data_IF_787026433540
#
_entry.id   IF_787026433540
#
_cell.length_a   1.000
_cell.length_b   1.000
_cell.length_c   1.000
_cell.angle_alpha   90.00
_cell.angle_beta   90.00
_cell.angle_gamma   90.00
#
_symmetry.space_group_name_H-M   'P 1'
#
loop_
_entity.id
_entity.type
_entity.pdbx_description
1 polymer ?
#
# COMPACT_ATOMS: atom_id res chain seq x y z
N UNK A 1 57.50 41.77 7.29
CA UNK A 1 56.58 41.12 7.77
C UNK A 1 55.13 41.63 7.46
N UNK A 2 54.40 40.06 6.62
CA UNK A 2 53.11 40.28 5.90
C UNK A 2 52.39 39.10 7.03
N UNK A 3 51.48 39.76 7.42
CA UNK A 3 50.05 38.91 7.95
C UNK A 3 49.11 38.54 7.25
N UNK A 4 49.20 36.73 6.70
CA UNK A 4 48.50 36.05 5.67
C UNK A 4 46.72 36.44 6.62
N UNK A 5 45.91 36.86 6.25
CA UNK A 5 44.72 36.99 6.87
C UNK A 5 44.08 35.78 6.14
N UNK A 6 43.86 34.51 6.93
CA UNK A 6 42.56 33.84 6.60
C UNK A 6 41.62 33.46 6.53
N UNK A 7 40.91 33.79 5.45
CA UNK A 7 39.72 34.08 5.24
C UNK A 7 38.88 32.84 5.32
N UNK A 8 37.94 32.40 6.03
CA UNK A 8 37.21 31.15 6.94
C UNK A 8 35.78 31.63 6.05
N UNK A 9 35.55 31.22 4.29
CA UNK A 9 33.84 31.12 3.46
C UNK A 9 33.34 30.29 4.82
N UNK A 10 32.69 29.86 5.45
CA UNK A 10 31.32 29.51 5.92
C UNK A 10 30.16 29.29 5.23
N UNK A 11 30.54 28.03 4.22
CA UNK A 11 29.46 27.68 3.39
C UNK A 11 28.07 27.29 4.17
N UNK A 12 26.87 27.92 3.85
CA UNK A 12 25.97 27.24 4.83
C UNK A 12 25.19 25.97 3.87
N UNK A 13 25.65 24.95 4.74
CA UNK A 13 25.03 23.54 3.61
C UNK A 13 23.50 23.54 3.95
N UNK A 14 22.60 23.97 3.55
CA UNK A 14 21.33 23.92 3.15
C UNK A 14 20.53 22.30 2.90
N UNK A 15 20.42 21.74 4.19
CA UNK A 15 19.70 20.73 4.48
C UNK A 15 18.66 21.39 4.41
N UNK A 16 17.90 20.80 3.40
CA UNK A 16 16.45 20.29 2.71
C UNK A 16 15.58 19.46 3.80
N UNK A 17 15.19 20.04 4.36
CA UNK A 17 14.64 18.65 5.25
C UNK A 17 13.48 18.75 4.48
N UNK A 18 13.17 16.91 3.96
CA UNK A 18 12.13 16.96 3.88
C UNK A 18 10.98 16.99 3.99
N UNK A 19 9.95 17.68 3.94
CA UNK A 19 8.78 17.97 5.00
C UNK A 19 7.81 16.40 4.49
N UNK A 20 7.75 16.10 6.05
CA UNK A 20 6.83 14.91 6.27
C UNK A 20 5.57 15.10 5.69
N UNK A 21 4.75 14.28 4.95
CA UNK A 21 3.64 13.90 4.46
C UNK A 21 2.38 14.78 6.02
N UNK A 22 1.24 15.95 4.94
CA UNK A 22 0.36 16.12 6.07
C UNK A 22 -0.35 15.11 6.39
N UNK A 23 -1.27 14.94 7.52
CA UNK A 23 -2.18 14.13 7.99
C UNK A 23 -3.31 13.69 6.74
N UNK A 24 -3.94 15.32 6.24
CA UNK A 24 -5.01 14.98 5.21
C UNK A 24 -4.22 14.23 3.67
N UNK A 25 -3.13 14.69 3.18
CA UNK A 25 -2.50 13.49 1.93
C UNK A 25 -2.16 12.15 2.78
N UNK A 26 -1.69 11.61 3.63
CA UNK A 26 -1.64 10.70 4.70
C UNK A 26 -3.24 9.73 4.20
N UNK A 27 -4.28 10.33 4.42
CA UNK A 27 -5.43 9.80 4.14
C UNK A 27 -6.00 9.76 3.14
N UNK A 28 -5.47 10.29 2.18
CA UNK A 28 -5.92 10.66 0.97
C UNK A 28 -5.46 9.14 0.17
N UNK A 29 -3.73 9.21 0.67
CA UNK A 29 -3.27 8.24 -0.21
C UNK A 29 -3.97 6.90 0.73
N UNK A 30 -3.93 7.27 1.57
CA UNK A 30 -4.51 5.66 2.23
C UNK A 30 -6.05 5.45 1.32
N UNK A 31 -7.09 6.30 1.26
CA UNK A 31 -8.19 5.61 0.35
C UNK A 31 -8.15 5.42 -0.39
N UNK A 32 -7.15 6.03 -1.39
CA UNK A 32 -6.13 5.50 -2.97
C UNK A 32 -6.01 4.50 -2.36
N UNK A 33 -5.21 3.82 -1.80
CA UNK A 33 -5.01 2.34 -1.48
C UNK A 33 -6.14 1.45 -1.46
N UNK A 34 -7.26 1.64 -0.62
CA UNK A 34 -8.45 0.90 -0.13
C UNK A 34 -9.07 0.90 -1.50
N UNK A 35 -9.34 2.15 -2.46
CA UNK A 35 -10.18 1.98 -3.81
C UNK A 35 -9.27 1.46 -4.91
N UNK A 36 -8.04 1.19 -5.26
CA UNK A 36 -7.21 0.44 -5.75
C UNK A 36 -7.35 -1.61 -5.58
N UNK A 37 -7.18 -1.32 -4.14
CA UNK A 37 -7.42 -2.99 -3.80
C UNK A 37 -8.80 -3.44 -4.22
N UNK A 38 -9.44 -2.70 -3.77
CA UNK A 38 -11.44 -2.93 -3.86
C UNK A 38 -11.96 -3.02 -5.41
N UNK A 39 -10.61 -2.31 -6.44
CA UNK A 39 -11.19 -1.99 -8.10
C UNK A 39 -10.50 -3.25 -8.37
N UNK A 40 -9.38 -3.85 -8.40
CA UNK A 40 -8.38 -5.14 -8.41
C UNK A 40 -9.61 -6.51 -7.57
N UNK A 41 -10.37 -6.66 -7.16
CA UNK A 41 -11.05 -7.60 -6.72
C UNK A 41 -12.84 -7.76 -6.61
N UNK A 42 -13.18 -6.90 -7.54
CA UNK A 42 -14.21 -7.08 -8.27
C UNK A 42 -14.49 -8.10 -9.57
N UNK A 43 -15.81 -8.55 -9.69
CA UNK A 43 -16.39 -9.42 -10.73
C UNK A 43 -15.83 -9.60 -12.62
N UNK A 44 -15.57 -7.52 -12.53
CA UNK A 44 -15.41 -7.55 -13.80
C UNK A 44 -13.72 -6.82 -13.62
N UNK A 45 -12.99 -7.05 -12.15
CA UNK A 45 -11.64 -6.69 -12.85
C UNK A 45 -11.11 -6.67 -13.71
N UNK A 46 -10.24 -5.75 -14.43
CA UNK A 46 -9.24 -6.07 -15.34
C UNK A 46 -7.85 -5.78 -15.12
N UNK A 47 -7.37 -6.29 -16.00
CA UNK A 47 -5.68 -5.61 -15.51
C UNK A 47 -5.17 -4.35 -15.33
N UNK A 48 -5.71 -3.30 -16.03
CA UNK A 48 -6.12 -2.18 -15.48
C UNK A 48 -5.83 -1.60 -14.15
N UNK A 49 -7.08 -2.60 -13.28
CA UNK A 49 -7.05 -2.27 -11.87
C UNK A 49 -6.01 -2.74 -11.02
N UNK A 50 -5.26 -4.06 -11.62
CA UNK A 50 -4.18 -4.73 -11.20
C UNK A 50 -2.51 -3.51 -11.31
N UNK A 51 -2.65 -2.92 -12.64
CA UNK A 51 -1.91 -1.99 -12.90
C UNK A 51 -1.75 -0.68 -11.55
N UNK A 52 -2.99 -0.30 -11.50
CA UNK A 52 -3.31 0.93 -11.01
C UNK A 52 -3.12 0.53 -9.72
N UNK A 53 -2.77 -0.40 -8.99
CA UNK A 53 -2.84 -0.98 -7.60
C UNK A 53 -1.32 -1.00 -7.95
N UNK A 54 -0.44 -1.12 -8.25
CA UNK A 54 0.94 -1.76 -8.50
C UNK A 54 1.52 -0.43 -8.49
N UNK A 55 1.47 0.31 -9.46
CA UNK A 55 1.40 2.12 -9.45
C UNK A 55 1.60 2.60 -8.33
N UNK A 56 0.79 2.40 -7.14
CA UNK A 56 1.18 2.93 -5.71
C UNK A 56 2.28 2.56 -5.00
N UNK A 57 2.82 1.84 -4.90
CA UNK A 57 3.76 1.04 -4.83
C UNK A 57 5.03 1.20 -5.03
N UNK A 58 6.42 1.47 -4.44
CA UNK A 58 7.48 1.96 -4.68
C UNK A 58 8.32 0.38 -5.49
N UNK A 59 9.35 0.78 -5.98
CA UNK A 59 10.08 -0.04 -6.51
C UNK A 59 10.75 -1.27 -5.33
N UNK A 60 11.60 -0.67 -4.84
CA UNK A 60 11.78 -1.20 -3.44
C UNK A 60 10.56 -1.28 -2.17
N UNK A 61 10.14 -2.38 -1.82
CA UNK A 61 8.83 -2.55 -1.31
C UNK A 61 9.14 -3.88 -0.43
N UNK A 62 8.44 -3.88 0.75
CA UNK A 62 7.94 -4.98 1.37
C UNK A 62 6.10 -5.15 1.68
N UNK A 63 5.54 -6.47 1.69
CA UNK A 63 4.37 -6.65 1.81
C UNK A 63 4.51 -7.86 2.59
N UNK A 64 3.49 -7.97 3.55
CA UNK A 64 4.09 -8.98 4.49
C UNK A 64 2.30 -8.88 4.69
N UNK A 65 2.00 -10.42 5.29
CA UNK A 65 0.71 -10.83 5.73
C UNK A 65 1.06 -11.68 6.84
N UNK A 66 0.93 -10.79 7.90
CA UNK A 66 1.56 -11.74 9.43
C UNK A 66 0.61 -12.94 9.50
N UNK A 67 -0.50 -13.26 9.59
CA UNK A 67 -1.01 -14.51 9.68
C UNK A 67 -0.40 -15.18 9.16
N UNK A 68 -0.26 -15.01 7.71
CA UNK A 68 0.10 -16.21 6.54
C UNK A 68 1.69 -16.24 6.50
N UNK A 69 2.80 -15.51 7.62
CA UNK A 69 3.80 -15.57 7.74
C UNK A 69 4.77 -15.43 5.76
N UNK A 70 3.68 -14.77 5.01
CA UNK A 70 4.37 -14.64 3.62
C UNK A 70 4.87 -13.10 3.58
N UNK A 71 5.54 -13.16 2.86
CA UNK A 71 6.61 -11.22 2.30
C UNK A 71 7.12 -11.66 1.28
N UNK A 72 6.26 -10.56 0.41
CA UNK A 72 6.50 -10.35 -1.18
C UNK A 72 7.18 -9.41 -1.21
N UNK A 73 8.25 -9.05 -1.80
CA UNK A 73 9.23 -7.96 -2.46
C UNK A 73 9.59 -7.83 -3.69
N UNK A 74 9.04 -8.42 -4.93
CA UNK A 74 9.12 -8.20 -6.47
C UNK A 74 7.43 -8.13 -6.50
N UNK A 75 7.55 -6.83 -7.38
CA UNK A 75 6.42 -5.93 -7.56
C UNK A 75 5.84 -7.13 -9.20
N UNK A 76 6.85 -8.02 -9.86
CA UNK A 76 6.32 -9.28 -11.08
C UNK A 76 5.76 -10.17 -10.08
N UNK A 77 6.24 -10.42 -8.98
CA UNK A 77 5.49 -11.38 -8.39
C UNK A 77 4.43 -11.15 -7.23
N UNK A 78 4.26 -10.08 -6.97
CA UNK A 78 2.78 -9.23 -6.51
C UNK A 78 1.72 -9.18 -7.65
N UNK A 79 2.40 -8.72 -8.77
CA UNK A 79 1.08 -8.86 -10.00
C UNK A 79 0.98 -9.68 -10.86
N UNK A 80 1.60 -10.97 -11.35
CA UNK A 80 1.75 -12.19 -11.44
C UNK A 80 0.60 -13.02 -9.97
N UNK A 81 0.66 -12.96 -8.85
CA UNK A 81 -0.05 -13.77 -7.86
C UNK A 81 -1.89 -12.59 -8.06
N UNK A 82 -1.72 -11.44 -8.23
CA UNK A 82 -3.10 -10.50 -8.47
C UNK A 82 -3.39 -11.32 -9.44
N UNK A 83 -2.93 -11.46 -10.77
CA UNK A 83 -3.55 -11.88 -12.17
C UNK A 83 -3.92 -13.42 -11.59
N UNK A 84 -2.94 -14.55 -11.55
CA UNK A 84 -3.84 -15.86 -10.85
C UNK A 84 -4.94 -15.74 -10.30
N UNK A 85 -5.64 -14.20 -9.47
CA UNK A 85 -6.88 -14.57 -8.69
C UNK A 85 -7.81 -13.84 -9.54
N UNK A 86 -7.54 -13.50 -11.09
CA UNK A 86 -8.78 -12.97 -11.70
C UNK A 86 -9.54 -14.37 -12.22
N UNK A 87 -9.07 -15.62 -12.32
CA UNK A 87 -9.63 -16.89 -12.91
C UNK A 87 -10.38 -17.38 -11.49
N UNK A 88 -10.33 -16.82 -10.70
CA UNK A 88 -11.41 -16.88 -9.40
C UNK A 88 -12.74 -16.60 -10.65
N UNK A 89 -14.01 -17.18 -9.52
CA UNK A 89 -15.20 -16.38 -10.09
C UNK A 89 -15.51 -15.64 -8.30
N UNK A 90 -15.56 -13.99 -8.67
CA UNK A 90 -15.59 -13.26 -8.21
C UNK A 90 -17.52 -13.17 -8.11
N UNK A 91 -18.34 -13.19 -7.15
CA UNK A 91 -20.01 -13.04 -7.41
C UNK A 91 -19.88 -11.21 -6.36
N UNK A 92 -19.52 -10.89 -5.54
CA UNK A 92 -19.26 -9.67 -5.21
C UNK A 92 -17.96 -9.68 -4.66
N UNK A 93 -17.72 -8.42 -4.29
CA UNK A 93 -16.47 -7.75 -2.99
C UNK A 93 -16.88 -6.16 -2.64
N UNK A 94 -16.39 -5.78 -1.08
CA UNK A 94 -16.73 -4.76 -0.65
C UNK A 94 -15.68 -4.14 0.16
N UNK A 95 -15.14 -3.48 0.22
CA UNK A 95 -14.44 -3.00 1.23
C UNK A 95 -14.89 -1.40 2.17
N UNK A 96 -15.14 -1.67 3.45
CA UNK A 96 -15.63 -0.48 4.01
C UNK A 96 -14.47 0.23 4.34
N UNK A 97 -14.07 1.16 4.60
CA UNK A 97 -12.98 2.02 5.63
C UNK A 97 -13.83 1.97 6.93
N UNK A 98 -13.00 1.23 7.92
CA UNK A 98 -13.73 1.75 9.39
C UNK A 98 -12.81 3.06 10.43
N UNK A 99 -11.79 3.26 9.91
CA UNK A 99 -10.94 4.26 10.74
C UNK A 99 -9.67 4.14 9.91
N UNK A 100 -9.02 5.68 9.65
CA UNK A 100 -7.61 5.81 9.50
C UNK A 100 -6.98 6.42 9.91
N UNK A 101 -6.05 6.14 11.03
CA UNK A 101 -5.06 6.82 12.23
C UNK A 101 -3.41 7.15 10.88
N UNK A 102 -3.22 8.20 11.15
CA UNK A 102 -2.12 8.63 10.29
C UNK A 102 -0.73 9.48 11.41
N UNK A 103 0.22 9.58 10.67
CA UNK A 103 1.01 10.69 11.66
C UNK A 103 2.98 9.85 10.95
N UNK A 104 4.08 11.19 10.78
CA UNK A 104 5.03 10.03 10.28
C UNK A 104 5.26 9.00 9.15
N UNK A 105 4.47 9.64 8.13
CA UNK A 105 4.79 8.98 6.78
C UNK A 105 4.16 7.44 6.35
N UNK A 106 2.94 7.02 7.97
CA UNK A 106 2.57 6.06 8.45
C UNK A 106 0.84 6.37 8.02
N UNK A 107 0.18 5.29 7.51
CA UNK A 107 -1.52 5.29 7.61
C UNK A 107 -1.50 4.29 8.32
N UNK A 108 -2.52 4.28 9.41
CA UNK A 108 -3.08 2.61 9.81
C UNK A 108 -4.65 2.72 9.53
N UNK A 109 -4.80 1.56 8.57
CA UNK A 109 -6.25 1.57 8.25
C UNK A 109 -7.20 -0.12 8.72
N UNK A 110 -8.07 0.57 9.19
CA UNK A 110 -9.13 -0.79 10.02
C UNK A 110 -10.26 -0.33 8.76
N UNK A 111 -10.41 -2.09 8.53
CA UNK A 111 -11.40 -1.87 7.05
C UNK A 111 -12.47 -3.08 7.55
N UNK A 112 -13.20 -3.07 6.84
CA UNK A 112 -14.40 -4.68 6.37
C UNK A 112 -13.91 -4.59 5.49
N UNK A 113 -13.87 -5.86 5.11
CA UNK A 113 -13.66 -6.52 3.60
C UNK A 113 -14.94 -8.00 3.92
N UNK A 114 -15.58 -7.66 2.81
CA UNK A 114 -16.67 -8.96 3.06
C UNK A 114 -16.90 -9.11 1.30
N UNK A 115 -17.16 -10.61 1.12
CA UNK A 115 -17.58 -10.71 -0.32
C UNK A 115 -17.94 -12.59 -0.43
N UNK A 116 -18.25 -12.61 -2.20
CA UNK A 116 -18.71 -13.91 -1.92
C UNK A 116 -17.85 -14.29 -3.29
N UNK A 117 -16.97 -15.53 -3.17
CA UNK A 117 -16.27 -15.82 -4.50
C UNK A 117 -15.93 -17.83 -4.50
N UNK A 118 -16.13 -18.11 -5.99
CA UNK A 118 -15.00 -19.27 -5.81
C UNK A 118 -14.14 -19.31 -6.39
N UNK A 119 -13.23 -19.53 -5.45
CA UNK A 119 -11.98 -19.89 -5.98
C UNK A 119 -12.14 -21.20 -7.01
N UNK A 120 -10.81 -20.85 -7.88
CA UNK A 120 -10.45 -21.82 -9.13
C UNK A 120 -9.93 -23.08 -8.68
N UNK A 121 -10.02 -23.65 -8.14
CA UNK A 121 -9.27 -25.06 -7.26
C UNK A 121 -10.26 -25.47 -6.27
N UNK A 122 -11.08 -24.56 -5.99
CA UNK A 122 -12.31 -25.48 -4.85
C UNK A 122 -13.99 -25.48 -6.04
N UNK A 123 -14.11 -25.93 -5.36
CA UNK A 123 -15.94 -26.30 -6.38
C UNK A 123 -17.14 -25.75 -5.32
N UNK A 124 -16.81 -25.08 -4.37
CA UNK A 124 -17.76 -24.20 -3.48
C UNK A 124 -17.43 -22.82 -3.62
N UNK A 125 -18.82 -21.89 -2.76
CA UNK A 125 -18.58 -20.86 -2.86
C UNK A 125 -18.21 -20.75 -1.44
N UNK A 126 -17.43 -19.64 -1.40
CA UNK A 126 -17.24 -19.37 -0.06
C UNK A 126 -17.31 -17.75 0.31
N UNK A 127 -18.31 -17.34 1.04
CA UNK A 127 -18.99 -15.92 1.78
C UNK A 127 -17.90 -15.78 2.57
N UNK A 128 -17.82 -14.81 2.96
CA UNK A 128 -16.69 -13.87 3.71
C UNK A 128 -17.09 -12.71 4.48
N UNK A 129 -16.91 -12.21 5.91
CA UNK A 129 -16.73 -11.06 6.38
C UNK A 129 -15.60 -10.66 7.07
N UNK A 130 -14.86 -9.62 7.54
CA UNK A 130 -13.69 -9.67 8.36
C UNK A 130 -12.92 -8.03 8.32
N UNK A 131 -12.85 -8.33 9.73
CA UNK A 131 -12.13 -6.82 9.89
C UNK A 131 -10.44 -7.15 10.00
N UNK A 132 -10.20 -6.38 8.81
CA UNK A 132 -8.05 -6.41 8.57
C UNK A 132 -7.77 -4.94 8.89
N UNK A 133 -6.50 -4.78 9.41
CA UNK A 133 -5.89 -3.73 9.65
C UNK A 133 -4.80 -3.63 8.76
N UNK A 134 -4.46 -2.71 7.86
CA UNK A 134 -3.13 -2.64 7.10
C UNK A 134 -2.60 -1.46 7.35
N UNK A 135 -1.44 -1.49 7.16
CA UNK A 135 -0.41 -0.36 7.90
C UNK A 135 0.83 -0.19 6.64
N UNK A 136 0.67 1.14 6.46
CA UNK A 136 1.18 1.39 4.97
C UNK A 136 2.25 2.79 5.13
N UNK A 137 3.68 2.27 4.60
CA UNK A 137 4.54 3.49 4.78
C UNK A 137 4.88 3.45 3.68
N UNK A 138 4.96 5.25 3.51
CA UNK A 138 5.54 6.22 2.40
C UNK A 138 6.27 6.73 2.40
N UNK A 139 7.68 6.42 1.17
CA UNK A 139 8.30 7.79 0.61
C UNK A 139 8.34 8.98 0.43
N UNK A 140 9.22 9.88 0.29
CA UNK A 140 8.62 11.09 -0.14
C UNK A 140 7.77 11.55 -1.47
N UNK A 141 8.38 10.30 -2.70
CA UNK A 141 7.31 10.23 -3.78
C UNK A 141 6.22 9.92 -3.95
N UNK A 142 5.37 9.94 -2.51
CA UNK A 142 4.29 9.11 -1.88
C UNK A 142 3.69 7.79 -2.65
N UNK A 143 4.94 6.96 -2.61
CA UNK A 143 4.73 5.46 -2.97
C UNK A 143 4.98 4.62 -2.13
N UNK A 144 4.05 4.01 -1.43
CA UNK A 144 4.27 2.93 -0.25
C UNK A 144 5.16 1.95 -0.53
N UNK A 145 6.47 2.10 0.34
CA UNK A 145 8.03 0.87 0.45
C UNK A 145 7.04 0.11 1.48
N UNK A 146 6.40 -0.25 2.69
CA UNK A 146 6.07 -1.12 3.72
C UNK A 146 4.25 -1.40 3.84
N UNK A 147 3.75 -2.41 3.03
CA UNK A 147 2.38 -2.77 3.71
C UNK A 147 2.15 -3.88 4.07
N UNK A 148 1.76 -3.77 5.76
CA UNK A 148 1.68 -4.61 6.69
C UNK A 148 0.72 -5.04 7.25
N UNK A 149 0.00 -6.37 6.26
CA UNK A 149 -1.06 -6.65 6.79
C UNK A 149 -1.95 -7.62 8.17
N UNK A 150 -2.65 -7.06 8.90
CA UNK A 150 -3.34 -7.93 10.30
C UNK A 150 -4.51 -8.35 9.57
N UNK A 151 -5.10 -9.89 8.84
CA UNK A 151 -6.10 -10.53 9.25
C UNK A 151 -6.99 -11.12 10.06
N UNK A 152 -8.09 -10.78 10.33
CA UNK A 152 -9.00 -10.84 11.62
C UNK A 152 -9.72 -12.50 11.16
#
# INVERSE_FOLDING_TARGET
MYKLLLLFVFLPLSFTANAALSEGELEQLATKFVEAKNARQQPETTTQDIDAFINLIADEFVDEHVKFKVTITEKSALREGMIAKMSDKIYYSSIVINEIMTGGNVAIIKMTESGKVRPNHLDKDITYSSVNIVTLEFNDDKLITHIRRYHG
#
